data_IF_085190071459
#
_entry.id   IF_085190071459
#
_cell.length_a   1.000
_cell.length_b   1.000
_cell.length_c   1.000
_cell.angle_alpha   90.00
_cell.angle_beta   90.00
_cell.angle_gamma   90.00
#
_symmetry.space_group_name_H-M   'P 1'
#
loop_
_entity.id
_entity.type
_entity.pdbx_description
1 polymer ?
#
# COMPACT_ATOMS: atom_id res chain seq x y z
N UNK A 1 31.69 -36.90 -8.17
CA UNK A 1 31.57 -35.57 -7.55
C UNK A 1 30.64 -35.08 -7.42
N UNK A 2 29.37 -34.77 -6.13
CA UNK A 2 28.05 -34.16 -6.26
C UNK A 2 28.53 -32.75 -5.83
N UNK A 3 28.02 -31.96 -6.99
CA UNK A 3 27.42 -30.62 -6.99
C UNK A 3 27.08 -30.60 -6.08
N UNK A 4 27.13 -30.28 -4.46
CA UNK A 4 25.89 -29.44 -3.44
C UNK A 4 25.26 -28.08 -4.72
N UNK A 5 23.74 -28.25 -5.04
CA UNK A 5 23.26 -27.10 -5.56
C UNK A 5 23.26 -26.64 -4.13
N UNK A 6 23.78 -25.37 -4.01
CA UNK A 6 23.89 -24.07 -3.05
C UNK A 6 22.30 -23.59 -3.49
N UNK A 7 21.05 -23.96 -2.38
CA UNK A 7 20.26 -23.26 -2.34
C UNK A 7 20.07 -22.26 -2.04
N UNK A 8 20.47 -21.37 -2.94
CA UNK A 8 20.92 -19.78 -2.10
C UNK A 8 20.04 -19.10 -1.69
N UNK A 9 20.37 -19.00 -0.11
CA UNK A 9 19.23 -18.78 1.00
C UNK A 9 18.28 -17.39 0.74
N UNK A 10 17.31 -16.99 0.67
CA UNK A 10 16.42 -15.96 0.19
C UNK A 10 16.79 -14.83 1.61
N UNK A 11 16.87 -13.50 0.99
CA UNK A 11 17.15 -12.80 1.28
C UNK A 11 16.57 -12.00 2.87
N UNK A 12 17.03 -11.79 3.96
CA UNK A 12 16.27 -11.64 5.16
C UNK A 12 15.95 -10.25 5.22
N UNK A 13 14.81 -9.59 5.51
CA UNK A 13 14.33 -8.51 5.82
C UNK A 13 13.72 -8.20 7.20
N UNK A 14 13.21 -6.88 7.11
CA UNK A 14 12.73 -6.33 7.80
C UNK A 14 11.66 -5.69 7.67
N UNK A 15 10.37 -5.67 8.80
CA UNK A 15 9.17 -5.19 8.31
C UNK A 15 8.80 -4.04 9.62
N UNK A 16 7.93 -2.99 8.83
CA UNK A 16 7.73 -2.25 9.22
C UNK A 16 5.63 -2.07 9.09
N UNK A 17 4.99 -1.74 10.03
CA UNK A 17 3.55 -2.22 9.90
C UNK A 17 2.86 -0.48 10.83
N UNK A 18 2.69 0.56 9.83
CA UNK A 18 1.90 1.56 10.22
C UNK A 18 0.68 1.00 11.29
N UNK A 19 0.08 1.49 12.13
CA UNK A 19 -1.47 1.03 13.13
C UNK A 19 -1.69 2.00 13.39
N UNK A 20 -3.23 2.43 12.79
CA UNK A 20 -4.21 3.47 13.50
C UNK A 20 -5.13 2.70 14.58
N UNK A 21 -5.33 3.41 15.47
CA UNK A 21 -6.93 2.37 16.38
C UNK A 21 -7.48 1.74 15.42
N UNK A 22 -8.39 2.24 14.45
CA UNK A 22 -9.24 1.68 13.46
C UNK A 22 -8.71 -0.09 13.29
N UNK A 23 -7.36 -0.24 12.93
CA UNK A 23 -6.63 -1.28 12.66
C UNK A 23 -6.46 -2.15 13.79
N UNK A 24 -6.59 -2.42 14.59
CA UNK A 24 -6.21 -2.99 16.29
C UNK A 24 -6.69 -4.53 16.06
N UNK A 25 -7.91 -4.32 15.48
CA UNK A 25 -8.37 -5.49 15.54
C UNK A 25 -8.19 -6.46 13.96
N UNK A 26 -6.96 -5.92 13.30
CA UNK A 26 -6.95 -6.70 12.23
C UNK A 26 -5.27 -7.02 11.94
N UNK A 27 -4.52 -6.06 12.85
CA UNK A 27 -3.49 -6.40 13.24
C UNK A 27 -2.68 -7.63 13.20
N UNK A 28 -3.58 -8.64 14.47
CA UNK A 28 -2.80 -9.76 14.67
C UNK A 28 -3.20 -11.26 13.23
N UNK A 29 -4.37 -10.72 12.73
CA UNK A 29 -4.33 -11.24 11.34
C UNK A 29 -3.35 -10.83 10.13
N UNK A 30 -3.13 -9.90 10.13
CA UNK A 30 -1.52 -9.25 9.28
C UNK A 30 -0.30 -9.92 9.62
N UNK A 31 -0.11 -10.08 11.10
CA UNK A 31 0.90 -10.07 11.73
C UNK A 31 1.34 -12.14 11.43
N UNK A 32 -0.14 -12.73 11.48
CA UNK A 32 -0.31 -14.11 11.46
C UNK A 32 0.05 -14.43 10.19
N UNK A 33 -0.26 -13.85 9.03
CA UNK A 33 -0.39 -13.73 7.83
C UNK A 33 0.84 -13.74 7.18
N UNK A 34 1.44 -12.69 7.75
CA UNK A 34 2.85 -12.73 7.28
C UNK A 34 4.05 -13.20 7.80
N UNK A 35 3.64 -13.97 9.05
CA UNK A 35 4.74 -14.70 9.18
C UNK A 35 4.39 -16.42 9.25
N UNK A 36 3.30 -16.50 8.64
CA UNK A 36 3.02 -18.32 7.86
C UNK A 36 3.56 -18.05 6.57
N UNK A 37 3.50 -17.18 5.54
CA UNK A 37 3.62 -16.98 4.00
C UNK A 37 4.32 -16.15 3.82
N UNK A 38 5.30 -15.18 4.10
CA UNK A 38 6.65 -14.68 3.80
C UNK A 38 7.75 -15.65 3.74
N UNK A 39 7.97 -15.74 2.72
CA UNK A 39 9.16 -17.18 2.01
C UNK A 39 10.66 -16.15 2.52
N UNK A 40 10.72 -15.04 2.39
CA UNK A 40 12.22 -14.35 3.37
C UNK A 40 12.17 -14.76 4.50
N UNK A 41 13.55 -14.53 5.11
CA UNK A 41 13.59 -14.99 6.74
C UNK A 41 12.65 -13.48 6.89
N UNK A 42 12.26 -13.03 8.58
CA UNK A 42 11.74 -12.28 8.93
C UNK A 42 12.97 -11.73 9.86
N UNK A 43 13.69 -10.82 9.77
CA UNK A 43 14.31 -10.21 11.21
C UNK A 43 13.63 -9.70 11.48
N UNK A 44 13.27 -8.36 12.05
CA UNK A 44 11.97 -7.84 12.74
C UNK A 44 11.01 -7.35 12.22
N UNK A 45 9.83 -7.43 13.33
CA UNK A 45 8.20 -6.86 12.82
C UNK A 45 8.30 -5.71 13.64
N UNK A 46 8.12 -4.48 12.76
CA UNK A 46 8.37 -3.03 13.79
C UNK A 46 7.18 -2.53 13.66
N UNK A 47 5.96 -2.40 15.07
CA UNK A 47 4.75 -1.95 14.70
C UNK A 47 5.26 -0.10 14.91
N UNK A 48 4.57 1.00 13.97
CA UNK A 48 4.83 2.12 14.33
C UNK A 48 3.16 2.63 14.69
N UNK A 49 3.45 3.53 15.42
CA UNK A 49 1.76 4.01 15.97
C UNK A 49 2.18 4.94 17.30
N UNK A 50 0.49 5.29 17.76
CA UNK A 50 0.74 6.20 18.67
C UNK A 50 0.68 5.27 20.42
N UNK A 51 1.77 5.67 20.96
CA UNK A 51 2.23 4.93 21.93
C UNK A 51 1.02 4.10 22.83
N UNK A 52 0.18 5.11 23.35
CA UNK A 52 -1.58 5.08 24.01
C UNK A 52 -1.78 3.68 23.32
N UNK A 53 -1.91 3.39 22.50
CA UNK A 53 -2.42 1.93 21.46
C UNK A 53 -1.70 0.44 21.91
N UNK A 54 -0.56 0.86 22.20
CA UNK A 54 0.48 -0.40 22.77
C UNK A 54 -0.41 -1.35 24.01
N UNK A 55 -0.80 -0.56 24.87
CA UNK A 55 -1.44 -1.51 25.88
C UNK A 55 -3.13 -2.02 24.96
N UNK A 56 -2.83 -1.95 24.17
CA UNK A 56 -4.32 -2.16 23.24
C UNK A 56 -4.37 -3.53 22.47
N UNK A 57 -2.97 -3.50 21.96
CA UNK A 57 -2.34 -4.67 21.08
C UNK A 57 -2.83 -5.99 21.43
N UNK A 58 -3.26 -6.83 20.88
CA UNK A 58 -3.39 -8.53 20.74
C UNK A 58 -2.87 -8.84 19.71
N UNK A 59 -1.39 -9.51 20.33
CA UNK A 59 -0.81 -10.65 19.59
C UNK A 59 0.23 -11.20 20.22
N UNK A 60 0.52 -12.66 19.98
CA UNK A 60 0.72 -13.66 20.74
C UNK A 60 2.71 -13.45 19.82
N UNK A 61 2.63 -12.78 18.51
CA UNK A 61 3.59 -12.28 18.19
C UNK A 61 4.80 -12.03 18.68
N UNK A 62 5.77 -11.86 18.65
CA UNK A 62 7.46 -11.34 19.31
C UNK A 62 7.38 -9.99 18.14
N UNK A 63 6.84 -8.48 18.15
CA UNK A 63 7.01 -7.33 17.61
C UNK A 63 7.94 -6.55 18.41
N UNK A 64 8.34 -5.39 17.65
CA UNK A 64 9.03 -4.02 18.56
C UNK A 64 7.72 -3.09 18.38
N UNK A 65 7.47 -2.16 19.49
CA UNK A 65 6.71 -0.61 19.08
C UNK A 65 7.67 0.41 19.09
N UNK A 66 7.42 1.31 17.95
CA UNK A 66 7.98 2.53 18.11
C UNK A 66 6.71 3.42 18.10
N UNK A 67 7.19 4.43 18.78
CA UNK A 67 6.11 5.73 19.11
C UNK A 67 5.91 6.39 17.86
N UNK A 68 5.24 6.70 17.36
CA UNK A 68 4.63 7.51 16.06
C UNK A 68 5.22 9.15 16.42
N UNK A 69 4.51 9.59 17.79
CA UNK A 69 4.98 11.21 18.12
C UNK A 69 6.97 11.35 18.41
N UNK A 70 7.30 10.23 18.44
CA UNK A 70 9.09 10.63 18.25
C UNK A 70 9.47 10.47 16.84
N UNK A 71 8.63 10.44 15.88
CA UNK A 71 9.06 10.41 14.34
C UNK A 71 9.00 11.60 13.83
N UNK A 72 9.95 12.39 13.52
CA UNK A 72 9.90 13.32 12.89
C UNK A 72 9.62 13.05 10.96
N UNK A 73 8.96 14.07 10.34
CA UNK A 73 7.57 15.15 10.67
C UNK A 73 6.87 14.64 11.79
N UNK A 74 6.33 15.30 12.97
CA UNK A 74 5.16 14.86 13.94
C UNK A 74 3.67 15.16 12.65
N UNK A 75 3.01 14.52 13.20
CA UNK A 75 1.34 15.16 12.77
C UNK A 75 1.27 16.63 12.93
N UNK A 76 1.66 17.09 13.73
CA UNK A 76 1.14 18.26 14.26
C UNK A 76 2.13 19.66 12.85
N UNK A 77 2.75 18.88 12.92
CA UNK A 77 3.64 19.77 12.05
C UNK A 77 3.54 19.35 10.56
N UNK A 78 2.63 18.62 9.94
CA UNK A 78 2.38 17.80 8.77
C UNK A 78 1.05 18.80 8.59
N UNK A 79 0.13 18.82 9.73
CA UNK A 79 -1.29 19.66 9.96
C UNK A 79 -0.83 21.06 9.43
N UNK A 80 0.11 21.60 10.44
CA UNK A 80 0.57 22.95 10.13
C UNK A 80 1.19 23.62 8.52
N UNK A 81 1.94 22.46 8.10
CA UNK A 81 2.71 22.93 6.63
C UNK A 81 1.26 22.66 5.86
N UNK A 82 0.04 21.31 5.73
CA UNK A 82 -1.51 21.68 4.80
C UNK A 82 -1.75 23.04 4.94
N UNK A 83 -1.80 23.60 6.11
CA UNK A 83 -2.72 24.45 6.72
C UNK A 83 -2.12 25.65 5.69
N UNK A 84 -1.34 25.91 5.86
CA UNK A 84 -0.26 27.22 5.46
C UNK A 84 -0.58 27.21 4.04
N UNK A 85 -0.26 26.09 2.86
CA UNK A 85 -0.33 25.32 1.84
C UNK A 85 -1.92 26.02 1.06
N UNK A 86 -2.56 25.94 1.63
CA UNK A 86 -4.30 26.08 1.61
C UNK A 86 -5.29 24.67 1.17
N UNK A 87 -4.16 23.68 1.61
CA UNK A 87 -4.31 22.11 1.70
C UNK A 87 -5.57 22.04 2.64
N UNK A 88 -5.94 20.24 2.17
CA UNK A 88 -6.97 19.47 2.72
C UNK A 88 -6.29 19.41 4.20
N UNK A 89 -6.46 19.64 5.09
CA UNK A 89 -6.04 19.58 6.68
C UNK A 89 -6.31 18.47 7.31
N UNK A 90 -7.52 18.48 6.78
CA UNK A 90 -8.56 16.86 7.40
C UNK A 90 -7.75 15.83 7.09
N UNK A 91 -7.30 15.74 5.99
CA UNK A 91 -6.61 14.65 5.38
C UNK A 91 -4.78 14.42 6.05
N UNK A 92 -4.36 15.14 7.24
CA UNK A 92 -3.37 15.03 7.43
C UNK A 92 -2.56 13.62 7.70
N UNK A 93 -3.41 13.07 8.61
CA UNK A 93 -3.08 11.69 9.00
C UNK A 93 -2.76 10.65 8.04
N UNK A 94 -3.56 11.09 6.47
CA UNK A 94 -3.22 9.89 5.68
C UNK A 94 -1.53 10.36 4.70
N UNK A 95 -1.72 11.70 4.55
CA UNK A 95 -0.02 12.02 4.25
C UNK A 95 0.99 11.91 5.36
N UNK A 96 0.50 12.08 7.13
CA UNK A 96 1.59 11.27 7.70
C UNK A 96 1.81 9.38 7.69
N UNK A 97 0.98 8.95 7.37
CA UNK A 97 1.04 7.16 7.15
C UNK A 97 2.14 7.56 6.03
N UNK A 98 1.94 8.13 4.65
CA UNK A 98 2.77 7.87 3.73
C UNK A 98 4.10 8.37 4.13
N UNK A 99 4.18 9.70 4.91
CA UNK A 99 5.41 9.87 4.87
C UNK A 99 6.05 9.41 6.20
N UNK A 100 5.59 8.34 7.23
CA UNK A 100 6.02 7.23 7.57
C UNK A 100 6.89 6.35 7.07
N UNK A 101 6.10 6.01 6.14
CA UNK A 101 6.10 4.44 5.05
C UNK A 101 7.44 5.15 4.00
N UNK A 102 7.80 6.31 3.86
CA UNK A 102 8.63 6.91 2.92
C UNK A 102 10.04 7.11 4.35
N UNK A 103 9.85 7.34 5.15
CA UNK A 103 10.69 7.50 6.34
C UNK A 103 11.42 6.33 6.81
N UNK A 104 10.62 5.51 6.41
CA UNK A 104 11.28 3.96 7.05
C UNK A 104 12.10 4.06 7.43
N UNK A 105 13.32 3.75 7.03
CA UNK A 105 14.85 3.62 7.27
C UNK A 105 15.13 4.80 8.49
N UNK A 106 14.96 5.92 8.41
CA UNK A 106 15.30 7.09 9.65
C UNK A 106 14.35 6.53 10.37
N UNK A 107 13.33 6.28 10.44
CA UNK A 107 12.36 5.50 11.88
C UNK A 107 13.36 4.26 12.26
N UNK A 108 13.86 3.08 11.34
CA UNK A 108 14.07 2.37 11.68
C UNK A 108 16.24 2.03 11.59
N UNK A 109 16.56 2.83 11.80
CA UNK A 109 17.92 3.01 11.14
C UNK A 109 18.58 1.70 11.44
N UNK A 110 18.87 1.12 12.51
CA UNK A 110 19.27 -0.42 12.06
C UNK A 110 18.85 -1.83 11.36
N UNK A 111 17.95 -1.11 10.63
CA UNK A 111 17.52 -2.50 9.49
C UNK A 111 18.45 -2.31 8.57
N UNK A 112 18.14 -3.68 7.85
CA UNK A 112 19.10 -4.09 6.93
C UNK A 112 18.47 -2.78 5.30
N UNK A 113 18.36 -4.06 4.10
CA UNK A 113 19.01 -3.22 3.07
C UNK A 113 17.27 -2.97 2.54
N UNK A 114 16.59 -4.22 2.88
CA UNK A 114 14.69 -4.60 2.33
C UNK A 114 14.57 -4.59 3.62
N UNK A 115 13.10 -3.22 3.51
CA UNK A 115 12.48 -3.18 4.47
C UNK A 115 10.84 -3.18 3.81
N UNK A 116 9.88 -4.36 3.98
CA UNK A 116 8.62 -4.58 3.67
C UNK A 116 7.94 -3.61 4.98
N UNK A 117 7.04 -2.72 3.89
CA UNK A 117 5.93 -2.14 4.60
C UNK A 117 4.72 -2.75 4.36
N UNK A 118 3.91 -2.93 5.33
CA UNK A 118 2.62 -3.62 5.11
C UNK A 118 1.45 -2.36 5.81
N UNK A 119 0.21 -2.74 5.13
CA UNK A 119 -0.47 -1.91 5.85
C UNK A 119 -1.67 -2.80 6.78
N UNK A 120 -1.73 -2.59 7.97
CA UNK A 120 -2.37 -3.32 9.27
C UNK A 120 -3.75 -4.39 9.01
N UNK A 121 -4.20 -3.53 7.83
CA UNK A 121 -5.75 -4.59 7.51
C UNK A 121 -5.37 -5.35 6.00
N UNK A 122 -4.52 -5.79 6.12
CA UNK A 122 -3.79 -6.73 4.44
C UNK A 122 -3.43 -7.81 5.38
N UNK A 123 -3.74 -8.69 5.21
CA UNK A 123 -3.00 -9.98 5.46
C UNK A 123 -2.28 -11.06 4.28
N UNK A 124 -1.35 -11.25 4.42
CA UNK A 124 -0.88 -12.59 3.23
C UNK A 124 -1.26 -13.44 3.65
N UNK A 125 -1.80 -14.40 2.09
CA UNK A 125 -2.49 -15.58 2.58
C UNK A 125 -1.94 -16.98 1.92
N UNK A 126 -1.24 -16.96 1.23
CA UNK A 126 -0.14 -18.02 0.52
C UNK A 126 1.04 -17.25 0.39
N UNK A 127 1.88 -18.53 0.02
CA UNK A 127 3.06 -18.22 0.27
C UNK A 127 3.97 -16.73 -0.74
N UNK A 128 4.32 -15.99 -0.59
CA UNK A 128 4.94 -14.61 -1.16
C UNK A 128 6.74 -14.43 -0.86
N UNK A 129 7.60 -14.20 -2.41
CA UNK A 129 8.66 -13.94 -1.98
C UNK A 129 8.75 -12.66 -2.24
N UNK A 130 9.22 -11.44 -1.57
CA UNK A 130 9.44 -10.44 -1.71
C UNK A 130 11.13 -9.65 -1.79
N UNK A 131 11.66 -10.51 -1.46
CA UNK A 131 13.16 -10.20 -2.34
C UNK A 131 13.82 -11.47 -2.64
N UNK A 132 13.94 -11.77 -4.02
CA UNK A 132 14.60 -12.82 -4.69
C UNK A 132 16.03 -13.22 -4.22
N UNK A 133 16.79 -14.18 -4.45
CA UNK A 133 17.73 -15.13 -4.28
C UNK A 133 19.45 -13.81 -4.94
N UNK A 134 19.12 -13.37 -5.95
CA UNK A 134 19.91 -12.32 -6.58
C UNK A 134 19.60 -10.88 -5.71
N UNK A 135 19.27 -10.85 -5.16
CA UNK A 135 18.78 -9.30 -3.89
C UNK A 135 17.59 -8.03 -4.43
N UNK A 136 16.79 -8.35 -5.75
CA UNK A 136 16.12 -7.83 -6.11
C UNK A 136 14.56 -7.70 -5.50
N UNK A 137 14.39 -6.65 -4.88
CA UNK A 137 12.55 -6.18 -4.30
C UNK A 137 11.90 -6.47 -5.15
N UNK A 138 10.87 -7.24 -5.11
CA UNK A 138 9.84 -7.62 -5.65
C UNK A 138 8.75 -6.64 -5.31
N UNK A 139 8.14 -6.05 -6.41
CA UNK A 139 7.40 -4.85 -6.60
C UNK A 139 5.84 -5.24 -7.50
N UNK A 140 4.76 -5.33 -6.91
CA UNK A 140 3.65 -5.27 -7.42
C UNK A 140 3.04 -4.19 -8.07
N UNK A 141 2.94 -4.77 -9.49
CA UNK A 141 2.24 -4.04 -10.30
C UNK A 141 0.73 -3.22 -9.84
N UNK A 142 0.09 -3.72 -8.70
CA UNK A 142 -1.01 -3.37 -8.00
C UNK A 142 -1.78 -3.04 -9.22
N UNK A 143 -3.04 -2.34 -9.31
CA UNK A 143 -4.08 -1.80 -9.71
C UNK A 143 -3.83 -0.77 -10.95
N UNK A 144 -4.32 -0.81 -11.93
CA UNK A 144 -4.18 0.16 -13.15
C UNK A 144 -4.50 1.20 -12.60
N UNK A 145 -3.34 2.65 -12.99
CA UNK A 145 -4.05 4.04 -12.59
C UNK A 145 -5.12 4.37 -12.57
N UNK A 146 -5.51 3.97 -14.16
CA UNK A 146 -6.86 4.54 -14.41
C UNK A 146 -8.04 2.41 -14.83
N UNK A 147 -9.14 3.52 -13.73
CA UNK A 147 -9.51 1.97 -13.85
C UNK A 147 -10.64 2.15 -15.11
N UNK A 148 -10.44 0.82 -15.59
CA UNK A 148 -11.55 0.95 -16.80
C UNK A 148 -12.60 -0.19 -17.03
N UNK A 149 -13.76 -0.21 -18.01
CA UNK A 149 -14.83 -0.95 -17.84
C UNK A 149 -13.91 -1.99 -19.23
N UNK A 150 -13.16 -1.82 -19.64
CA UNK A 150 -11.91 -2.23 -20.84
C UNK A 150 -11.07 -2.26 -20.60
N UNK A 151 -10.22 -3.64 -19.97
CA UNK A 151 -9.17 -3.90 -19.51
C UNK A 151 -7.85 -3.87 -20.76
N UNK A 152 -8.33 -4.13 -22.18
CA UNK A 152 -7.71 -4.26 -23.65
C UNK A 152 -7.02 -2.50 -23.74
N UNK A 153 -7.09 -1.47 -23.36
CA UNK A 153 -6.37 -0.20 -23.61
C UNK A 153 -5.86 0.33 -21.99
N UNK A 154 -4.94 0.06 -21.86
CA UNK A 154 -3.79 0.98 -21.16
C UNK A 154 -3.05 1.98 -21.77
N UNK A 155 -3.69 3.10 -21.31
CA UNK A 155 -3.38 4.21 -21.40
C UNK A 155 -2.90 5.09 -20.18
N UNK A 156 -1.93 5.49 -19.68
CA UNK A 156 -1.32 6.23 -18.55
C UNK A 156 -2.28 7.52 -18.26
N UNK A 157 -3.17 7.95 -17.43
CA UNK A 157 -3.83 9.08 -17.74
C UNK A 157 -3.41 9.97 -16.99
N UNK A 158 -3.12 11.16 -17.58
CA UNK A 158 -2.00 12.62 -17.46
C UNK A 158 -2.92 12.99 -16.16
N UNK A 159 -3.82 13.11 -15.70
CA UNK A 159 -5.14 13.68 -14.46
C UNK A 159 -4.58 12.93 -13.53
N UNK A 160 -3.76 11.88 -13.18
CA UNK A 160 -4.00 11.09 -11.90
C UNK A 160 -3.34 12.16 -11.01
N UNK A 161 -4.19 12.21 -9.65
CA UNK A 161 -3.18 13.19 -8.81
C UNK A 161 -2.02 13.09 -8.53
N UNK A 162 -1.56 11.58 -8.19
CA UNK A 162 -0.53 10.94 -7.37
C UNK A 162 0.94 11.00 -8.78
N UNK A 163 0.51 11.04 -10.11
CA UNK A 163 1.41 11.20 -11.25
C UNK A 163 1.76 12.99 -11.47
N UNK A 164 0.20 13.94 -10.98
CA UNK A 164 0.98 15.21 -11.23
C UNK A 164 1.46 15.59 -9.72
N UNK A 165 1.30 15.03 -8.56
CA UNK A 165 2.16 14.94 -7.93
C UNK A 165 3.75 14.37 -7.45
N UNK A 166 4.12 13.78 -8.08
CA UNK A 166 4.98 13.26 -8.27
C UNK A 166 5.77 13.66 -9.47
N UNK A 167 5.83 14.21 -10.68
CA UNK A 167 6.05 15.05 -11.58
C UNK A 167 6.88 16.37 -11.30
N UNK A 168 5.49 16.95 -10.14
CA UNK A 168 5.88 18.43 -9.19
C UNK A 168 7.09 17.80 -8.34
N UNK A 169 7.36 16.91 -8.08
CA UNK A 169 8.21 16.66 -6.35
C UNK A 169 9.33 16.43 -7.11
N UNK A 170 9.65 15.63 -8.51
CA UNK A 170 10.88 15.01 -8.88
C UNK A 170 11.14 15.37 -10.20
N UNK A 171 11.45 16.76 -10.85
CA UNK A 171 11.22 16.79 -12.63
C UNK A 171 11.62 15.73 -13.54
N UNK A 172 12.49 15.00 -13.45
CA UNK A 172 12.59 13.97 -13.95
C UNK A 172 12.09 12.44 -13.94
N UNK A 173 10.83 12.37 -12.88
CA UNK A 173 10.35 11.43 -12.76
C UNK A 173 8.80 11.37 -13.78
N UNK A 174 8.91 10.14 -14.07
CA UNK A 174 7.24 9.93 -14.91
C UNK A 174 7.14 8.35 -14.79
N UNK A 175 5.98 8.16 -14.75
CA UNK A 175 5.52 6.22 -14.82
C UNK A 175 6.31 6.05 -16.20
N UNK A 176 6.20 4.72 -15.75
CA UNK A 176 7.33 3.35 -16.92
C UNK A 176 6.17 2.92 -17.40
N UNK A 177 4.69 2.35 -16.60
CA UNK A 177 3.86 1.49 -16.81
C UNK A 177 2.52 2.45 -16.83
N UNK A 178 1.34 1.67 -16.87
CA UNK A 178 -0.17 2.08 -16.49
C UNK A 178 -0.26 1.57 -14.74
N UNK A 179 0.50 0.91 -14.27
CA UNK A 179 0.11 0.44 -12.94
C UNK A 179 0.35 1.10 -11.74
N UNK A 180 -0.24 1.36 -10.48
CA UNK A 180 0.02 1.74 -9.63
C UNK A 180 1.07 1.52 -8.05
N UNK A 181 1.16 0.46 -8.60
CA UNK A 181 2.43 -0.53 -7.17
C UNK A 181 1.32 -0.27 -6.13
N UNK A 182 0.03 0.09 -5.97
CA UNK A 182 -0.36 0.07 -4.63
C UNK A 182 -0.80 -1.31 -4.80
N UNK A 183 -0.75 -2.09 -3.58
CA UNK A 183 -1.01 -3.26 -2.91
C UNK A 183 -1.34 -3.51 -1.65
N UNK A 184 -1.43 -2.31 -1.13
CA UNK A 184 -1.14 -2.52 0.24
C UNK A 184 0.03 -2.79 0.68
N UNK A 185 1.20 -3.23 0.42
CA UNK A 185 2.59 -3.42 0.89
C UNK A 185 3.55 -2.85 0.08
N UNK A 186 4.89 -2.51 0.48
CA UNK A 186 5.65 -2.29 -0.50
C UNK A 186 7.42 -2.97 -0.01
N UNK A 187 7.97 -3.14 -0.72
CA UNK A 187 9.32 -3.60 -0.40
C UNK A 187 10.37 -2.14 -0.91
N UNK A 188 10.62 -1.77 0.27
CA UNK A 188 11.67 -0.26 0.07
C UNK A 188 13.15 -1.09 0.10
N UNK A 189 13.81 -0.52 -0.79
CA UNK A 189 15.33 -0.70 -1.05
C UNK A 189 16.21 0.72 0.07
N UNK A 190 17.02 0.55 1.05
CA UNK A 190 17.48 1.76 1.45
C UNK A 190 18.01 2.52 0.55
N UNK A 191 18.60 2.09 -0.30
CA UNK A 191 19.56 2.85 -1.52
C UNK A 191 18.91 3.58 -2.23
N UNK A 192 17.87 3.31 -3.28
CA UNK A 192 16.92 3.03 -4.13
C UNK A 192 15.93 4.65 -3.27
N UNK A 193 15.77 4.04 -2.27
CA UNK A 193 14.52 5.50 -1.01
C UNK A 193 15.55 6.88 -0.99
N UNK A 194 16.72 5.87 -0.26
CA UNK A 194 17.96 7.34 -0.34
C UNK A 194 18.46 8.28 -1.37
N UNK A 195 18.46 7.52 -2.62
CA UNK A 195 18.43 8.47 -3.62
C UNK A 195 17.34 9.11 -4.51
N UNK A 196 15.97 8.55 -4.26
CA UNK A 196 14.71 9.08 -4.58
C UNK A 196 14.73 10.83 -3.16
N UNK A 197 15.33 10.31 -2.12
CA UNK A 197 14.75 11.63 -1.03
C UNK A 197 15.94 12.79 -2.04
N UNK A 198 17.39 11.99 -1.54
CA UNK A 198 18.63 12.97 -1.98
C UNK A 198 18.06 13.85 -2.87
N UNK A 199 17.39 13.14 -3.99
CA UNK A 199 17.52 14.16 -5.65
C UNK A 199 15.85 15.20 -4.93
N UNK A 200 15.28 14.88 -4.65
CA UNK A 200 13.92 15.84 -4.23
C UNK A 200 14.74 16.64 -3.06
N UNK A 201 15.50 16.75 -2.37
CA UNK A 201 15.73 17.59 -1.22
C UNK A 201 17.15 18.44 -1.99
N UNK A 202 18.06 17.98 -3.00
CA UNK A 202 18.83 18.57 -3.78
C UNK A 202 17.53 19.73 -4.97
N UNK A 203 16.76 18.55 -5.80
CA UNK A 203 15.75 19.88 -6.35
C UNK A 203 14.87 21.15 -5.87
N UNK A 204 14.91 21.02 -4.51
CA UNK A 204 13.58 21.67 -3.93
C UNK A 204 14.35 22.93 -2.64
N UNK A 205 15.44 21.89 -2.42
CA UNK A 205 16.39 22.91 -1.27
C UNK A 205 16.00 23.09 0.12
N UNK A 206 14.78 21.81 0.40
CA UNK A 206 14.57 21.40 1.40
C UNK A 206 14.27 20.42 1.83
N UNK A 207 13.84 19.86 3.47
CA UNK A 207 13.61 18.69 3.84
C UNK A 207 12.66 17.73 2.64
N UNK A 208 12.59 16.28 2.39
CA UNK A 208 12.08 15.97 1.54
C UNK A 208 10.20 15.82 2.02
N UNK A 209 10.42 15.92 3.30
CA UNK A 209 8.66 15.69 3.21
C UNK A 209 8.13 17.24 3.16
N UNK A 210 8.77 18.05 3.37
CA UNK A 210 8.17 19.64 2.96
C UNK A 210 8.16 19.88 1.72
N UNK A 211 9.09 19.48 0.77
CA UNK A 211 8.73 19.72 -0.28
C UNK A 211 7.20 18.55 -0.91
N UNK A 212 7.42 17.02 -0.52
CA UNK A 212 6.26 16.69 -0.48
C UNK A 212 5.14 16.99 -0.16
N UNK A 213 4.75 17.29 0.58
CA UNK A 213 3.45 18.36 1.38
C UNK A 213 3.33 19.03 0.02
N UNK A 214 4.26 20.12 -0.03
CA UNK A 214 4.16 21.39 -0.87
C UNK A 214 4.01 21.03 -2.72
N UNK A 215 4.01 20.01 -3.24
CA UNK A 215 3.65 19.42 -4.50
C UNK A 215 2.61 18.78 -4.70
N UNK A 216 1.98 18.51 -3.53
CA UNK A 216 0.69 17.39 -3.69
C UNK A 216 -0.29 18.29 -4.13
N UNK A 217 -1.51 17.92 -5.37
CA UNK A 217 -2.16 18.70 -5.60
C UNK A 217 -3.90 18.90 -4.36
N UNK A 218 -3.76 19.85 -3.33
CA UNK A 218 -3.98 20.16 -2.31
C UNK A 218 -6.01 20.34 -2.74
N UNK A 219 -5.93 20.69 -3.77
CA UNK A 219 -7.83 20.76 -4.40
C UNK A 219 -7.88 18.63 -3.76
N UNK A 220 -7.73 17.87 -4.00
CA UNK A 220 -7.75 16.56 -4.22
C UNK A 220 -7.71 16.24 -2.62
N UNK A 221 -8.16 14.85 -2.14
CA UNK A 221 -8.79 14.45 -1.39
C UNK A 221 -7.32 13.43 -1.11
N UNK A 222 -6.79 12.80 -2.04
CA UNK A 222 -6.03 12.11 -2.01
C UNK A 222 -4.85 12.92 -3.33
N UNK A 223 -3.99 13.37 -2.78
CA UNK A 223 -3.37 14.45 -3.71
C UNK A 223 -2.16 13.83 -4.34
N UNK A 224 -1.66 12.73 -3.45
CA UNK A 224 -0.16 12.31 -3.54
C UNK A 224 -0.28 10.30 -3.69
N UNK A 225 0.79 9.88 -4.34
CA UNK A 225 1.01 8.47 -3.39
C UNK A 225 2.66 7.99 -3.21
N UNK A 226 2.86 7.54 -2.03
CA UNK A 226 3.95 7.00 -1.97
C UNK A 226 4.36 5.45 -2.55
N UNK A 227 3.45 4.90 -2.82
CA UNK A 227 2.98 3.69 -3.86
C UNK A 227 4.10 3.88 -5.47
N UNK A 228 2.75 4.51 -5.46
CA UNK A 228 3.16 5.78 -7.24
C UNK A 228 4.64 6.16 -7.54
N UNK A 229 4.91 6.81 -6.28
CA UNK A 229 6.56 7.91 -6.63
C UNK A 229 6.98 6.81 -6.64
N UNK A 230 7.50 5.78 -5.39
CA UNK A 230 8.77 4.65 -5.32
C UNK A 230 8.81 3.90 -6.58
N UNK A 231 7.81 3.28 -6.60
CA UNK A 231 7.48 2.44 -7.87
C UNK A 231 7.98 2.75 -8.99
N UNK A 232 7.59 3.47 -9.50
CA UNK A 232 8.05 4.33 -11.03
C UNK A 232 9.06 4.89 -10.45
N UNK A 233 9.90 5.50 -9.56
CA UNK A 233 11.12 5.59 -9.63
C UNK A 233 12.22 4.30 -9.88
N UNK A 234 11.69 3.78 -8.68
CA UNK A 234 12.60 2.60 -8.42
C UNK A 234 12.58 1.91 -10.28
N UNK A 235 11.45 1.55 -10.92
CA UNK A 235 11.55 0.95 -12.11
C UNK A 235 11.99 1.57 -13.33
N UNK A 236 12.10 3.06 -13.18
CA UNK A 236 12.80 3.68 -14.13
C UNK A 236 14.54 3.73 -13.57
N UNK A 237 14.59 3.94 -12.51
CA UNK A 237 16.30 4.51 -11.86
C UNK A 237 17.12 3.21 -11.78
N UNK A 238 16.36 2.26 -11.14
CA UNK A 238 16.99 0.95 -10.77
C UNK A 238 16.22 -0.24 -11.31
N UNK A 239 15.83 -0.47 -12.59
CA UNK A 239 15.27 -1.44 -12.96
C UNK A 239 15.94 -3.06 -12.96
N UNK A 240 17.59 -2.73 -12.60
CA UNK A 240 18.56 -3.92 -12.41
C UNK A 240 18.05 -3.91 -11.20
N UNK A 241 17.79 -3.39 -9.81
CA UNK A 241 17.25 -3.99 -8.67
C UNK A 241 16.08 -4.28 -8.32
N UNK A 242 15.42 -3.99 -9.04
CA UNK A 242 13.79 -4.52 -8.84
C UNK A 242 13.13 -5.85 -9.89
N UNK A 243 12.25 -6.71 -9.19
CA UNK A 243 11.35 -6.65 -10.26
C UNK A 243 10.01 -7.02 -9.86
N UNK A 244 9.59 -6.21 -11.17
CA UNK A 244 7.80 -6.26 -10.90
C UNK A 244 7.09 -7.39 -11.30
N UNK A 245 6.01 -7.09 -11.26
CA UNK A 245 5.21 -8.40 -10.83
C UNK A 245 3.96 -8.45 -10.67
N UNK A 246 2.90 -9.55 -11.38
CA UNK A 246 1.70 -9.47 -10.52
C UNK A 246 1.77 -10.15 -9.46
N UNK A 247 0.87 -9.96 -8.21
CA UNK A 247 0.83 -10.23 -6.81
C UNK A 247 -0.74 -10.70 -6.94
N UNK A 248 -1.30 -11.60 -7.09
CA UNK A 248 -3.03 -12.17 -7.22
C UNK A 248 -3.76 -11.78 -5.57
N UNK A 249 -4.15 -10.57 -5.42
CA UNK A 249 -4.48 -9.57 -4.30
C UNK A 249 -6.03 -9.28 -4.43
N UNK A 250 -7.02 -9.14 -3.28
CA UNK A 250 -7.89 -8.76 -3.43
C UNK A 250 -8.20 -8.14 -2.43
N UNK A 251 -8.74 -6.67 -2.39
CA UNK A 251 -9.52 -6.22 -1.87
C UNK A 251 -11.21 -6.05 -0.77
N UNK A 252 -11.38 -6.23 0.17
CA UNK A 252 -12.90 -5.43 0.74
C UNK A 252 -12.63 -4.27 0.98
N UNK A 253 -13.92 -3.11 0.73
CA UNK A 253 -13.76 -1.67 0.79
C UNK A 253 -15.46 -2.12 1.31
N UNK A 254 -15.69 -1.42 2.53
CA UNK A 254 -16.75 -1.62 3.35
C UNK A 254 -16.90 -0.09 4.17
N UNK A 255 -17.86 0.48 4.16
CA UNK A 255 -18.46 1.74 5.87
C UNK A 255 -18.24 1.28 6.88
N UNK A 256 -17.52 1.73 7.42
CA UNK A 256 -17.31 1.43 8.84
C UNK A 256 -18.54 1.17 9.94
N UNK A 257 -19.74 1.58 9.58
CA UNK A 257 -21.33 1.52 10.18
C UNK A 257 -22.01 0.38 9.52
N UNK A 258 -21.39 -0.10 8.58
CA UNK A 258 -21.93 -1.72 8.13
C UNK A 258 -20.82 -2.35 7.37
N UNK A 259 -19.67 -2.69 8.74
CA UNK A 259 -18.99 -3.62 8.25
C UNK A 259 -19.22 -4.98 8.46
N UNK A 260 -19.02 -6.03 7.42
CA UNK A 260 -19.83 -7.38 7.63
C UNK A 260 -18.80 -7.73 7.77
N UNK A 261 -17.53 -7.49 7.36
CA UNK A 261 -15.85 -8.37 7.59
C UNK A 261 -15.48 -8.04 7.86
N UNK A 262 -14.43 -9.20 8.71
CA UNK A 262 -13.49 -8.82 9.75
C UNK A 262 -12.29 -8.94 8.46
N UNK A 263 -10.96 -8.81 8.88
CA UNK A 263 -9.53 -9.28 8.42
C UNK A 263 -9.68 -10.88 8.32
N UNK A 264 -9.54 -11.54 9.25
CA UNK A 264 -10.08 -12.47 9.79
C UNK A 264 -11.01 -13.29 9.54
N UNK A 265 -12.41 -12.94 8.98
CA UNK A 265 -13.12 -13.12 8.02
C UNK A 265 -12.89 -13.15 6.61
N UNK A 266 -12.07 -12.15 6.36
CA UNK A 266 -11.98 -12.41 5.24
C UNK A 266 -10.58 -13.29 4.66
N UNK A 267 -9.70 -13.62 5.05
CA UNK A 267 -8.68 -14.53 5.55
C UNK A 267 -9.21 -15.76 5.31
N UNK A 268 -10.07 -16.28 6.27
CA UNK A 268 -10.98 -17.47 6.38
C UNK A 268 -11.49 -17.74 4.95
N UNK A 269 -12.20 -16.97 4.36
CA UNK A 269 -12.84 -17.18 2.80
C UNK A 269 -12.31 -16.81 1.77
N UNK A 270 -10.45 -16.51 1.46
CA UNK A 270 -10.32 -16.98 0.21
C UNK A 270 -8.89 -18.43 0.47
N UNK A 271 -8.81 -18.90 1.68
CA UNK A 271 -8.41 -20.08 1.30
C UNK A 271 -8.30 -21.33 0.47
N UNK A 272 -7.43 -21.63 0.33
CA UNK A 272 -7.04 -22.51 -1.29
C UNK A 272 -7.52 -21.89 -2.29
N UNK A 273 -7.89 -20.11 -2.54
CA UNK A 273 -8.40 -19.49 -3.67
C UNK A 273 -7.32 -19.46 -4.74
N UNK A 274 -5.99 -19.27 -4.50
CA UNK A 274 -5.01 -19.22 -5.41
C UNK A 274 -4.48 -17.87 -4.99
N UNK A 275 -5.50 -16.85 -4.02
CA UNK A 275 -5.14 -15.52 -3.56
C UNK A 275 -3.62 -15.22 -2.87
N UNK A 276 -2.92 -14.65 -3.05
CA UNK A 276 -1.84 -14.48 -2.51
C UNK A 276 -2.00 -13.40 -1.14
N UNK A 277 -2.69 -12.61 -1.35
CA UNK A 277 -3.24 -11.67 -0.31
C UNK A 277 -4.32 -10.81 0.05
N UNK A 278 -5.19 -10.37 0.92
CA UNK A 278 -6.42 -9.88 0.88
C UNK A 278 -6.05 -8.83 2.05
N UNK A 279 -6.63 -7.57 1.34
CA UNK A 279 -7.25 -6.64 2.56
C UNK A 279 -8.71 -6.12 2.71
N UNK A 280 -9.04 -6.07 4.07
CA UNK A 280 -10.16 -5.93 4.54
C UNK A 280 -10.41 -3.91 4.91
N UNK A 281 -10.86 -3.22 4.25
CA UNK A 281 -10.81 -1.42 4.69
C UNK A 281 -12.73 -1.16 5.11
N UNK A 282 -12.38 -0.58 5.85
CA UNK A 282 -13.50 0.06 6.49
C UNK A 282 -13.36 1.76 6.64
N UNK A 283 -14.10 2.25 5.50
CA UNK A 283 -14.20 3.71 5.79
C UNK A 283 -15.56 4.57 5.81
N UNK A 284 -15.44 5.51 6.93
CA UNK A 284 -16.33 6.43 7.55
C UNK A 284 -17.33 6.45 6.05
N UNK A 285 -16.27 7.46 5.08
CA UNK A 285 -17.28 8.02 4.16
C UNK A 285 -16.86 7.09 2.71
N UNK A 286 -16.88 5.90 2.14
CA UNK A 286 -15.80 5.41 1.25
C UNK A 286 -16.54 5.90 -0.06
N UNK A 287 -17.72 6.03 -0.03
CA UNK A 287 -18.87 6.40 -1.40
C UNK A 287 -18.57 7.87 -1.49
N UNK A 288 -18.49 8.85 -0.75
CA UNK A 288 -17.94 10.15 -0.82
C UNK A 288 -16.70 10.21 -1.41
N UNK A 289 -15.75 9.44 -1.09
CA UNK A 289 -14.15 9.13 -1.14
C UNK A 289 -14.35 8.59 -2.79
N UNK A 290 -15.15 7.98 -3.06
CA UNK A 290 -15.09 7.31 -4.81
C UNK A 290 -15.58 8.37 -5.38
N UNK A 291 -16.28 9.13 -5.07
CA UNK A 291 -17.05 10.62 -5.54
C UNK A 291 -15.78 11.41 -6.55
N UNK A 292 -14.30 11.17 -5.14
CA UNK A 292 -14.02 12.63 -5.47
C UNK A 292 -12.59 11.94 -6.31
N UNK A 293 -12.89 10.46 -6.23
CA UNK A 293 -11.24 10.09 -7.29
C UNK A 293 -12.31 10.56 -9.35
N UNK A 294 -11.18 10.87 -9.79
CA UNK A 294 -11.44 11.94 -11.33
C UNK A 294 -10.84 11.13 -11.66
N UNK A 295 -9.76 9.87 -11.75
CA UNK A 295 -8.96 8.94 -12.39
C UNK A 295 -10.36 7.51 -12.68
N UNK A 296 -11.51 7.55 -11.84
CA UNK A 296 -12.49 6.43 -11.99
C UNK A 296 -13.66 7.14 -12.85
N UNK A 297 -13.65 6.09 -13.86
CA UNK A 297 -14.53 6.58 -14.98
C UNK A 297 -16.17 7.14 -14.07
N UNK A 298 -16.74 8.29 -15.40
CA UNK A 298 -17.54 8.41 -14.43
C UNK A 298 -19.03 7.29 -14.19
N UNK A 299 -19.10 6.53 -15.32
CA UNK A 299 -20.49 5.58 -14.88
C UNK A 299 -19.86 4.89 -13.78
N UNK A 300 -18.57 4.05 -13.73
CA UNK A 300 -17.91 3.32 -12.88
C UNK A 300 -18.48 4.35 -11.09
N UNK A 301 -17.64 5.33 -11.11
CA UNK A 301 -18.29 6.21 -9.93
C UNK A 301 -19.82 6.01 -9.77
N UNK A 302 -20.20 6.59 -10.49
CA UNK A 302 -22.35 6.62 -10.22
C UNK A 302 -22.44 5.05 -9.84
N UNK A 303 -21.63 4.17 -10.31
CA UNK A 303 -22.41 2.54 -9.96
C UNK A 303 -21.91 2.28 -8.43
N UNK A 304 -20.24 2.47 -8.15
CA UNK A 304 -20.20 2.77 -6.87
C UNK A 304 -20.70 3.38 -5.65
N UNK A 305 -21.08 4.67 -6.10
CA UNK A 305 -22.05 5.20 -5.36
C UNK A 305 -23.28 4.91 -4.72
N UNK A 306 -23.94 3.90 -5.98
CA UNK A 306 -25.54 3.46 -5.93
C UNK A 306 -24.88 2.24 -5.11
N UNK A 307 -23.94 1.66 -4.77
CA UNK A 307 -23.84 0.22 -4.40
C UNK A 307 -24.27 0.20 -2.91
N UNK A 308 -24.84 -0.47 -2.46
CA UNK A 308 -25.24 -0.96 -0.96
C UNK A 308 -24.13 -2.23 -0.17
N UNK A 309 -23.60 -1.57 0.73
CA UNK A 309 -22.51 -3.43 1.79
C UNK A 309 -21.21 -2.69 0.73
N UNK A 310 -20.31 -4.13 0.89
CA UNK A 310 -18.98 -4.26 0.31
C UNK A 310 -18.86 -4.41 -1.23
N UNK A 311 -17.46 -3.83 -1.22
CA UNK A 311 -17.24 -3.49 -2.55
C UNK A 311 -15.92 -4.77 -2.44
N UNK A 312 -15.59 -5.53 -3.87
CA UNK A 312 -14.51 -6.71 -3.49
C UNK A 312 -13.81 -6.02 -5.04
N UNK A 313 -12.46 -5.88 -4.42
CA UNK A 313 -12.05 -5.39 -6.17
C UNK A 313 -10.53 -6.53 -6.11
N UNK A 314 -10.32 -6.79 -7.59
CA UNK A 314 -9.27 -7.86 -7.78
C UNK A 314 -7.99 -6.45 -7.81
N UNK A 315 -6.95 -5.94 -7.17
CA UNK A 315 -5.84 -5.51 -7.15
C UNK A 315 -5.33 -6.06 -8.25
N UNK A 316 -4.95 -6.89 -9.21
CA UNK A 316 -4.21 -7.46 -10.24
C UNK A 316 -4.73 -6.64 -11.74
N UNK A 317 -5.93 -6.96 -11.61
CA UNK A 317 -6.93 -6.75 -12.61
C UNK A 317 -7.87 -5.08 -12.61
N UNK A 318 -7.61 -4.87 -11.80
CA UNK A 318 -8.19 -3.44 -11.77
C UNK A 318 -9.35 -3.92 -11.65
N UNK A 319 -10.40 -4.85 -11.36
CA UNK A 319 -11.92 -5.16 -11.48
C UNK A 319 -12.78 -5.09 -10.23
N UNK A 320 -14.45 -4.90 -10.26
CA UNK A 320 -14.59 -4.47 -8.90
C UNK A 320 -15.67 -5.53 -8.99
N UNK A 321 -15.88 -5.95 -8.25
CA UNK A 321 -17.35 -6.79 -7.62
C UNK A 321 -17.81 -6.16 -6.43
N UNK A 322 -19.72 -6.68 -6.56
CA UNK A 322 -19.91 -6.29 -5.08
C UNK A 322 -19.61 -7.22 -4.32
N UNK A 323 -19.27 -7.38 -2.68
CA UNK A 323 -18.97 -8.41 -2.06
C UNK A 323 -20.96 -9.12 -1.93
N UNK A 324 -20.51 -9.79 -1.77
CA UNK A 324 -21.74 -11.13 -1.66
C UNK A 324 -22.44 -10.50 -0.22
N UNK A 325 -23.66 -10.76 0.40
CA UNK A 325 -24.69 -10.08 1.74
C UNK A 325 -23.95 -11.44 2.63
N UNK A 326 -23.42 -12.52 2.31
CA UNK A 326 -23.04 -13.20 3.06
C UNK A 326 -21.16 -13.48 3.05
N UNK A 327 -20.39 -13.81 4.05
CA UNK A 327 -19.18 -13.80 4.67
C UNK A 327 -18.78 -15.32 4.12
N UNK A 328 -19.04 -16.11 3.37
CA UNK A 328 -18.24 -16.83 2.44
C UNK A 328 -18.43 -16.54 1.25
N UNK A 329 -17.20 -16.70 0.55
CA UNK A 329 -16.29 -16.24 -0.77
C UNK A 329 -16.55 -18.05 -1.15
N UNK A 330 -17.34 -18.76 -0.82
CA UNK A 330 -17.20 -20.16 -1.90
C UNK A 330 -16.99 -20.14 -2.97
N UNK A 331 -15.48 -21.00 -3.15
CA UNK A 331 -15.18 -21.35 -3.90
C UNK A 331 -15.43 -21.60 -5.92
N UNK A 332 -16.57 -21.46 -5.88
CA UNK A 332 -17.43 -21.69 -6.92
C UNK A 332 -17.72 -19.64 -7.52
N UNK A 333 -18.38 -19.07 -6.62
CA UNK A 333 -18.09 -17.71 -6.99
C UNK A 333 -16.45 -17.18 -6.84
N UNK A 334 -15.64 -18.01 -7.27
CA UNK A 334 -14.36 -17.40 -7.78
C UNK A 334 -15.01 -16.28 -8.32
N UNK A 335 -15.12 -14.77 -8.69
CA UNK A 335 -14.95 -13.65 -9.55
C UNK A 335 -14.53 -14.43 -10.57
N UNK A 336 -16.17 -14.24 -11.38
CA UNK A 336 -16.03 -15.29 -12.59
C UNK A 336 -15.72 -14.56 -13.93
N UNK A 337 -14.43 -15.16 -14.14
CA UNK A 337 -13.72 -14.47 -15.33
C UNK A 337 -14.59 -14.24 -16.62
N UNK A 338 -15.87 -13.39 -16.67
CA UNK A 338 -16.74 -13.46 -17.04
C UNK A 338 -17.97 -12.18 -16.69
N UNK A 339 -17.63 -11.16 -17.98
CA UNK A 339 -18.48 -10.43 -18.27
C UNK A 339 -17.69 -8.51 -16.87
N UNK A 340 -16.98 -8.13 -18.00
CA UNK A 340 -16.53 -6.63 -17.24
C UNK A 340 -17.76 -5.87 -17.31
N UNK A 341 -17.75 -5.30 -16.62
CA UNK A 341 -18.23 -4.00 -16.18
C UNK A 341 -17.86 -2.75 -16.80
#
# INVERSE_FOLDING_TARGET
MNVATDTARLPAIDVMIPVASKDLLSLDACITGLRAHCRNPIRSVNIVGCARLFAQVRTEHVVQWIDEEAVSPTPAEIEATLRRSGGHHRNSSWYFQQLLKLHCFRILPSTGRHLLVLDADYAIVDDVVFVENDGKSCLAFGYPLQWRLDTRRHAIPDRHSAITASTRLLAEWRPVDPYSGMQHHMVFDRQILADLMRRVEDQHERPFWEAFLATIEHEKWTGASEYVLYRHFAARFFAGQIRSRHLDAIDIIQPAEQAMWTLTDAVASVRRSGVKAIGCHSFLDYRNRIATMDYIPEQLRRKLQATSGALMLDLDQGVLHIAPATRSLSGAERLGRTAGL
#
